data_IF_328295519716
#
_entry.id   IF_328295519716
#
_cell.length_a   1.000
_cell.length_b   1.000
_cell.length_c   1.000
_cell.angle_alpha   90.00
_cell.angle_beta   90.00
_cell.angle_gamma   90.00
#
_symmetry.space_group_name_H-M   'P 1'
#
loop_
_entity.id
_entity.type
_entity.pdbx_description
1 polymer ?
#
# COMPACT_ATOMS: atom_id res chain seq x y z
N UNK A 1 16.29 4.18 10.42
CA UNK A 1 15.46 3.45 9.92
C UNK A 1 14.42 4.38 8.81
N UNK A 2 13.94 4.26 7.81
CA UNK A 2 13.01 5.28 7.06
C UNK A 2 11.78 4.50 6.89
N UNK A 3 10.69 5.29 6.37
CA UNK A 3 9.54 5.06 5.39
C UNK A 3 9.33 6.05 4.75
N UNK A 4 9.59 5.90 3.40
CA UNK A 4 9.66 6.88 2.49
C UNK A 4 8.87 6.46 0.95
N UNK A 5 7.96 7.53 0.93
CA UNK A 5 7.92 7.56 -0.67
C UNK A 5 7.66 8.37 -1.59
N UNK A 6 8.29 8.29 -3.18
CA UNK A 6 8.15 9.87 -3.62
C UNK A 6 6.99 10.09 -4.42
N UNK A 7 7.02 11.18 -4.42
CA UNK A 7 5.54 11.87 -4.90
C UNK A 7 6.40 13.07 -5.90
N UNK A 8 5.31 13.44 -6.90
CA UNK A 8 5.37 13.64 -8.20
C UNK A 8 4.29 15.14 -8.15
N UNK A 9 4.52 16.33 -8.21
CA UNK A 9 3.34 17.34 -8.50
C UNK A 9 3.02 17.69 -10.15
N UNK A 10 1.70 17.76 -9.89
CA UNK A 10 1.19 17.62 -10.74
C UNK A 10 0.09 18.24 -10.96
N UNK A 11 -0.12 18.99 -12.19
CA UNK A 11 -1.72 19.87 -12.17
C UNK A 11 -2.61 18.79 -11.81
N UNK A 12 -3.94 19.77 -11.57
CA UNK A 12 -5.01 18.61 -11.68
C UNK A 12 -6.26 19.91 -11.91
N UNK A 13 -7.48 19.13 -12.23
CA UNK A 13 -8.65 19.73 -12.15
C UNK A 13 -9.44 19.79 -11.34
N UNK A 14 -10.04 20.71 -10.52
CA UNK A 14 -10.73 20.89 -9.32
C UNK A 14 -11.84 21.58 -9.76
N UNK A 15 -13.03 20.73 -8.87
CA UNK A 15 -14.40 20.80 -9.48
C UNK A 15 -14.96 22.71 -9.51
N UNK A 16 -14.14 23.53 -8.91
CA UNK A 16 -14.03 25.08 -8.73
C UNK A 16 -12.42 25.60 -8.61
N UNK A 17 -12.34 25.91 -9.89
CA UNK A 17 -10.75 26.99 -9.67
C UNK A 17 -11.27 28.23 -9.98
N UNK A 18 -10.35 28.79 -8.78
CA UNK A 18 -10.79 29.97 -8.42
C UNK A 18 -10.03 31.06 -9.34
N UNK A 19 -10.46 32.30 -10.11
CA UNK A 19 -10.35 32.67 -10.77
C UNK A 19 -9.02 32.59 -11.78
N UNK A 20 -9.42 31.32 -12.52
CA UNK A 20 -8.51 30.78 -13.58
C UNK A 20 -7.04 30.52 -12.68
N UNK A 21 -6.93 30.26 -11.46
CA UNK A 21 -5.56 29.42 -11.03
C UNK A 21 -5.49 28.48 -11.46
N UNK A 22 -4.23 27.76 -11.55
CA UNK A 22 -3.78 26.32 -11.51
C UNK A 22 -3.53 25.49 -10.74
N UNK A 23 -4.48 24.66 -10.27
CA UNK A 23 -4.26 23.70 -8.80
C UNK A 23 -3.37 22.73 -9.06
N UNK A 24 -2.79 22.20 -7.71
CA UNK A 24 -1.35 21.58 -7.97
C UNK A 24 -1.81 20.16 -6.80
N UNK A 25 -1.62 19.01 -7.37
CA UNK A 25 -2.12 17.87 -6.65
C UNK A 25 -0.58 17.15 -6.55
N UNK A 26 -0.23 15.93 -5.78
CA UNK A 26 0.26 15.12 -5.66
C UNK A 26 -0.04 13.43 -6.21
N UNK A 27 1.45 13.05 -7.03
CA UNK A 27 0.95 11.49 -8.03
C UNK A 27 2.21 11.08 -6.99
N UNK A 28 1.59 10.11 -6.42
CA UNK A 28 2.35 8.65 -5.70
C UNK A 28 3.15 8.03 -6.47
N UNK A 29 4.62 8.27 -6.76
CA UNK A 29 5.44 7.19 -7.53
C UNK A 29 5.77 5.56 -7.15
N UNK A 30 5.94 5.54 -5.72
CA UNK A 30 6.64 4.58 -5.03
C UNK A 30 5.14 3.60 -4.78
N UNK A 31 5.84 2.65 -5.53
CA UNK A 31 4.80 1.37 -5.51
C UNK A 31 5.27 0.28 -5.46
N UNK A 32 5.94 0.23 -4.05
CA UNK A 32 6.40 -0.63 -2.92
C UNK A 32 5.27 -0.96 -1.75
N UNK A 33 4.35 -2.18 -1.63
CA UNK A 33 4.04 -2.25 -0.40
C UNK A 33 4.64 -2.09 0.95
N UNK A 34 3.91 -1.47 2.16
CA UNK A 34 4.84 -1.74 3.50
C UNK A 34 4.65 -3.00 3.89
N UNK A 35 5.65 -3.21 4.66
CA UNK A 35 5.77 -4.62 5.31
C UNK A 35 4.77 -4.36 6.70
N UNK A 36 3.34 -5.41 6.45
CA UNK A 36 2.57 -4.67 7.94
C UNK A 36 2.79 -5.57 9.21
N UNK A 37 4.16 -6.24 8.97
CA UNK A 37 5.14 -7.34 10.14
C UNK A 37 5.00 -6.10 10.96
N UNK A 38 5.70 -4.87 10.27
CA UNK A 38 6.27 -3.78 10.86
C UNK A 38 5.80 -2.56 11.61
N UNK A 39 3.90 -2.90 11.21
CA UNK A 39 2.99 -2.07 12.05
C UNK A 39 2.64 -2.55 13.39
N UNK A 40 2.98 -1.85 14.53
CA UNK A 40 2.33 -2.12 15.60
C UNK A 40 1.16 -1.78 15.73
N UNK A 41 0.23 -3.10 15.75
CA UNK A 41 -1.44 -2.98 16.35
C UNK A 41 -1.61 -2.22 17.28
N UNK A 42 -2.86 -0.88 17.37
CA UNK A 42 -3.11 -0.14 18.43
C UNK A 42 -2.46 1.17 18.33
N UNK A 43 -1.30 1.43 17.47
CA UNK A 43 -0.81 2.60 16.88
C UNK A 43 -1.21 3.46 15.72
N UNK A 44 -2.25 2.54 15.46
CA UNK A 44 -2.80 3.47 13.81
C UNK A 44 -4.22 3.44 14.25
N UNK A 45 -4.81 4.41 13.41
CA UNK A 45 -6.26 4.65 13.82
C UNK A 45 -6.86 3.68 12.93
N UNK A 46 -8.20 4.04 12.65
CA UNK A 46 -8.64 3.15 11.66
C UNK A 46 -8.78 3.45 10.21
N UNK A 47 -8.59 4.93 10.16
CA UNK A 47 -8.73 5.52 9.07
C UNK A 47 -6.98 5.14 7.99
N UNK A 48 -5.75 5.56 8.84
CA UNK A 48 -4.68 4.83 8.86
C UNK A 48 -4.80 3.68 8.54
N UNK A 49 -5.10 2.48 9.00
CA UNK A 49 -5.49 1.39 8.89
C UNK A 49 -5.59 0.86 7.23
N UNK A 50 -6.95 1.80 7.17
CA UNK A 50 -7.49 1.68 6.01
C UNK A 50 -6.89 2.38 4.71
N UNK A 51 -6.16 3.09 5.01
CA UNK A 51 -5.28 4.15 3.72
C UNK A 51 -3.88 2.61 3.84
N UNK A 52 -3.66 2.54 4.34
CA UNK A 52 -2.41 1.32 4.62
C UNK A 52 -3.00 0.34 3.50
N UNK A 53 -4.36 -0.43 3.56
CA UNK A 53 -4.67 -1.31 3.25
C UNK A 53 -4.68 -0.99 1.42
N UNK A 54 -5.17 0.16 1.11
CA UNK A 54 -5.08 0.84 0.05
C UNK A 54 -4.15 0.63 -0.69
N UNK A 55 -3.29 1.67 -0.29
CA UNK A 55 -1.79 1.96 -0.68
C UNK A 55 -1.28 0.46 -0.89
N UNK A 56 -1.09 -0.78 -0.53
CA UNK A 56 -0.62 -1.95 -0.62
C UNK A 56 -1.26 -2.92 -1.77
N UNK A 57 -2.69 -2.40 -1.36
CA UNK A 57 -3.73 -3.16 -3.06
C UNK A 57 -3.34 -2.50 -4.35
N UNK A 58 -3.41 -1.02 -4.26
CA UNK A 58 -2.89 0.13 -5.34
C UNK A 58 -1.40 -0.59 -5.84
N UNK A 59 -0.24 -0.45 -4.71
CA UNK A 59 0.45 -1.30 -5.34
C UNK A 59 0.45 -2.39 -6.23
N UNK A 60 -0.32 -3.19 -5.56
CA UNK A 60 -0.36 -5.49 -6.45
C UNK A 60 -1.22 -4.42 -7.61
N UNK A 61 -2.00 -3.56 -7.92
CA UNK A 61 -2.64 -3.36 -9.04
C UNK A 61 -2.17 -2.70 -10.33
N UNK A 62 -1.18 -1.97 -9.58
CA UNK A 62 0.17 -1.17 -10.60
C UNK A 62 0.99 -1.85 -11.63
N UNK A 63 1.44 -3.08 -10.46
CA UNK A 63 2.62 -3.76 -10.68
C UNK A 63 2.19 -5.32 -11.52
N UNK A 64 1.15 -5.56 -11.19
CA UNK A 64 0.61 -7.29 -11.27
C UNK A 64 0.46 -6.90 -12.94
N UNK A 65 0.67 -6.19 -13.90
CA UNK A 65 1.03 -6.47 -15.17
C UNK A 65 2.34 -6.37 -15.61
N UNK A 66 2.68 -6.01 -14.77
CA UNK A 66 4.69 -6.20 -15.09
C UNK A 66 5.29 -7.38 -15.03
N UNK A 67 4.39 -7.92 -13.65
CA UNK A 67 5.14 -9.32 -12.97
C UNK A 67 4.36 -10.58 -13.65
N UNK A 68 3.61 -10.45 -14.23
CA UNK A 68 2.48 -11.74 -15.01
C UNK A 68 3.71 -12.91 -15.07
N UNK A 69 4.67 -12.43 -16.35
CA UNK A 69 5.87 -13.71 -16.38
C UNK A 69 6.83 -14.33 -15.28
N UNK A 70 7.01 -13.63 -14.30
CA UNK A 70 7.22 -13.57 -13.14
C UNK A 70 6.26 -13.86 -11.65
N UNK A 71 5.98 -15.69 -11.83
CA UNK A 71 4.68 -16.39 -11.29
C UNK A 71 5.31 -15.77 -9.60
N UNK A 72 6.65 -16.22 -9.52
CA UNK A 72 7.36 -16.05 -7.74
C UNK A 72 7.20 -14.60 -7.42
N UNK A 73 7.57 -13.33 -7.66
CA UNK A 73 7.18 -12.49 -7.94
C UNK A 73 6.13 -11.96 -7.67
N UNK A 74 5.63 -12.42 -8.72
CA UNK A 74 3.79 -11.78 -8.52
C UNK A 74 2.90 -12.29 -6.84
N UNK A 75 3.40 -13.59 -6.47
CA UNK A 75 2.64 -14.34 -5.85
C UNK A 75 3.47 -13.64 -4.42
N UNK A 76 4.29 -13.47 -4.19
CA UNK A 76 4.89 -12.32 -2.95
C UNK A 76 4.17 -11.22 -2.56
N UNK A 77 4.02 -10.61 -4.28
CA UNK A 77 3.69 -8.85 -4.29
C UNK A 77 2.06 -9.05 -3.93
N UNK A 78 1.21 -10.11 -4.41
CA UNK A 78 -0.12 -10.47 -4.22
C UNK A 78 -0.29 -10.78 -2.30
N UNK A 79 0.54 -11.40 -1.73
CA UNK A 79 0.46 -11.93 -0.31
C UNK A 79 0.85 -10.73 0.50
N UNK A 80 1.59 -9.69 0.56
CA UNK A 80 2.14 -8.90 0.72
C UNK A 80 0.76 -7.62 1.00
N UNK A 81 0.45 -7.86 -0.27
CA UNK A 81 -0.78 -6.78 -0.54
C UNK A 81 -2.16 -6.91 0.26
N UNK A 82 -1.79 -8.55 0.56
CA UNK A 82 -3.60 -9.19 1.79
C UNK A 82 -3.12 -9.14 2.47
N UNK A 83 -1.95 -8.90 3.25
CA UNK A 83 -1.69 -9.35 4.55
C UNK A 83 -2.00 -7.98 5.43
N UNK A 84 -2.75 -8.81 6.50
CA UNK A 84 -3.44 -7.73 7.82
C UNK A 84 -2.21 -7.51 8.11
N UNK A 85 -2.53 -6.02 9.29
CA UNK A 85 -1.62 -5.29 9.95
C UNK A 85 -1.68 -6.58 11.49
N UNK A 86 -0.28 -6.09 11.34
CA UNK A 86 0.26 -6.98 12.96
C UNK A 86 0.77 -8.15 12.56
N UNK A 87 1.32 -9.09 13.63
CA UNK A 87 1.12 -10.13 13.37
C UNK A 87 0.01 -11.14 13.68
N UNK A 88 -0.49 -11.64 13.04
CA UNK A 88 -1.24 -12.39 13.26
C UNK A 88 -1.45 -13.42 14.65
N UNK A 89 -2.67 -13.71 15.34
CA UNK A 89 -1.90 -14.21 16.81
C UNK A 89 -2.31 -15.39 16.30
N UNK A 90 -1.36 -16.40 17.11
CA UNK A 90 -1.38 -17.79 17.03
C UNK A 90 -2.36 -18.32 17.16
N UNK A 91 -2.62 -18.95 16.22
CA UNK A 91 -3.94 -19.73 16.49
C UNK A 91 -4.13 -20.99 16.86
N UNK A 92 -5.04 -22.00 17.11
CA UNK A 92 -4.80 -23.80 17.51
C UNK A 92 -3.64 -24.37 17.37
N UNK A 93 -3.09 -25.03 17.90
CA UNK A 93 -1.80 -25.51 17.06
C UNK A 93 -0.55 -25.12 16.84
N UNK A 94 -0.65 -23.13 17.15
CA UNK A 94 0.60 -22.21 16.77
C UNK A 94 0.40 -21.48 16.32
N UNK A 95 1.75 -20.92 15.67
CA UNK A 95 1.73 -19.89 14.60
C UNK A 95 1.36 -20.21 12.96
N UNK A 96 0.36 -19.67 13.08
CA UNK A 96 -0.17 -19.67 11.28
C UNK A 96 0.49 -18.66 10.62
N UNK A 97 1.24 -19.07 10.00
CA UNK A 97 2.05 -18.14 8.98
C UNK A 97 1.94 -18.57 7.55
N UNK A 98 1.02 -17.59 7.41
CA UNK A 98 0.14 -17.56 5.79
C UNK A 98 1.12 -17.48 4.65
N UNK A 99 2.35 -18.17 4.18
CA UNK A 99 2.93 -17.39 3.39
C UNK A 99 2.81 -17.74 2.00
N UNK A 100 1.30 -18.06 1.79
CA UNK A 100 1.00 -18.41 0.65
C UNK A 100 0.22 -17.24 0.08
#
# INVERSE_FOLDING_TARGET
MRIESALAVRRVQTKHEFNGDCWLGFERLTCVPVQTKMVKDGMLSKDERQWLKDHNRRCYEKLEPYLREDKRALRWLKREAERGIGIAPAGPGGWSIDWD
#
